data_IF_765659097995
#
_entry.id   IF_765659097995
#
_cell.length_a   1.000
_cell.length_b   1.000
_cell.length_c   1.000
_cell.angle_alpha   90.00
_cell.angle_beta   90.00
_cell.angle_gamma   90.00
#
_symmetry.space_group_name_H-M   'P 1'
#
loop_
_entity.id
_entity.type
_entity.pdbx_description
1 polymer ?
#
# COMPACT_ATOMS: atom_id res chain seq x y z
N UNK A 1 22.52 45.91 4.12
CA UNK A 1 22.93 45.04 5.62
C UNK A 1 22.05 43.85 6.06
N UNK A 2 21.67 42.69 5.10
CA UNK A 2 21.11 41.77 5.29
C UNK A 2 21.80 40.41 5.75
N UNK A 3 23.43 40.54 4.44
CA UNK A 3 23.73 38.96 4.59
C UNK A 3 24.23 38.36 5.62
N UNK A 4 24.74 39.67 6.41
CA UNK A 4 25.39 39.12 7.79
C UNK A 4 24.57 38.16 8.45
N UNK A 5 23.21 38.78 8.74
CA UNK A 5 21.82 38.10 9.58
C UNK A 5 21.30 36.90 8.92
N UNK A 6 21.91 36.78 7.62
CA UNK A 6 20.93 35.55 6.93
C UNK A 6 21.99 34.12 7.16
N UNK A 7 23.10 34.75 6.83
CA UNK A 7 24.65 33.96 7.04
C UNK A 7 25.30 33.79 8.46
N UNK A 8 24.36 34.29 9.41
CA UNK A 8 24.43 33.18 10.72
C UNK A 8 23.30 32.41 10.78
N UNK A 9 21.94 32.90 10.24
CA UNK A 9 20.49 31.94 10.80
C UNK A 9 20.97 30.90 9.87
N UNK A 10 22.03 30.74 8.49
CA UNK A 10 22.36 29.92 7.61
C UNK A 10 23.07 28.79 8.20
N UNK A 11 24.09 29.22 9.41
CA UNK A 11 25.06 28.07 10.52
C UNK A 11 24.27 27.12 11.04
N UNK A 12 23.40 27.74 11.40
CA UNK A 12 22.59 26.94 12.49
C UNK A 12 22.12 25.90 11.67
N UNK A 13 21.16 26.06 10.13
CA UNK A 13 20.15 24.84 9.78
C UNK A 13 21.42 23.71 9.88
N UNK A 14 20.38 23.07 10.03
CA UNK A 14 20.47 21.61 9.81
C UNK A 14 19.64 20.81 9.19
N UNK A 15 19.89 19.86 8.09
CA UNK A 15 19.76 19.21 7.34
C UNK A 15 18.81 18.58 7.51
N UNK A 16 17.21 18.54 7.15
CA UNK A 16 16.47 17.49 6.98
C UNK A 16 16.34 16.22 7.24
N UNK A 17 16.41 15.75 8.60
CA UNK A 17 16.66 13.45 8.29
C UNK A 17 16.15 13.30 7.11
N UNK A 18 16.25 12.19 6.55
CA UNK A 18 15.67 11.56 5.26
C UNK A 18 15.08 10.39 6.72
N UNK A 19 13.55 9.94 6.34
CA UNK A 19 12.95 9.32 7.28
C UNK A 19 13.25 7.66 6.43
N UNK A 20 12.97 7.95 5.08
CA UNK A 20 12.93 6.70 4.41
C UNK A 20 14.07 7.20 2.89
N UNK A 21 14.69 5.98 2.67
CA UNK A 21 15.86 6.04 1.60
C UNK A 21 15.00 5.16 0.49
N UNK A 22 14.72 5.63 -0.63
CA UNK A 22 14.23 5.23 -1.84
C UNK A 22 15.41 4.67 -2.50
N UNK A 23 16.52 4.76 -2.35
CA UNK A 23 17.80 4.71 -3.09
C UNK A 23 18.43 3.02 -2.05
N UNK A 24 18.45 2.36 -3.34
CA UNK A 24 19.47 0.97 -2.61
C UNK A 24 21.09 1.46 -2.41
N UNK A 25 21.67 -0.55 -1.99
CA UNK A 25 22.78 -0.11 -1.29
C UNK A 25 23.66 0.71 -2.96
N UNK A 26 23.86 0.14 -3.99
CA UNK A 26 24.45 0.18 -5.26
C UNK A 26 23.41 1.79 -6.01
N UNK A 27 23.02 2.46 -4.98
CA UNK A 27 22.95 4.12 -5.26
C UNK A 27 21.36 4.08 -6.77
N UNK A 28 21.19 3.27 -6.42
CA UNK A 28 19.70 3.47 -7.51
C UNK A 28 18.49 3.56 -7.07
N UNK A 29 17.56 4.48 -7.87
CA UNK A 29 16.63 5.10 -6.95
C UNK A 29 15.46 3.90 -7.31
N UNK A 30 14.67 3.57 -6.57
CA UNK A 30 13.88 2.54 -6.32
C UNK A 30 12.59 2.88 -5.96
N UNK A 31 12.06 4.56 -5.69
CA UNK A 31 11.14 4.65 -5.44
C UNK A 31 9.80 3.96 -6.52
N UNK A 32 9.86 4.15 -7.80
CA UNK A 32 8.84 3.33 -8.42
C UNK A 32 8.77 1.86 -8.22
N UNK A 33 9.34 1.15 -8.03
CA UNK A 33 9.59 -0.11 -8.10
C UNK A 33 8.87 -0.41 -6.40
N UNK A 34 9.29 0.00 -5.59
CA UNK A 34 8.92 0.18 -3.89
C UNK A 34 7.54 0.51 -4.19
N UNK A 35 6.64 2.10 -4.80
CA UNK A 35 5.28 2.29 -4.83
C UNK A 35 4.68 0.94 -5.78
N UNK A 36 5.25 0.74 -6.54
CA UNK A 36 4.08 -0.41 -7.27
C UNK A 36 4.25 -1.98 -6.43
N UNK A 37 5.31 -2.23 -6.06
CA UNK A 37 5.25 -3.51 -4.86
C UNK A 37 4.26 -3.32 -3.81
N UNK A 38 4.51 -2.17 -3.04
CA UNK A 38 3.57 -1.73 -2.09
C UNK A 38 1.77 -1.84 -2.62
N UNK A 39 1.76 -1.17 -3.86
CA UNK A 39 0.38 -1.21 -4.51
C UNK A 39 -0.31 -2.35 -4.49
N UNK A 40 0.95 -3.19 -5.02
CA UNK A 40 0.59 -4.98 -5.75
C UNK A 40 0.32 -5.80 -4.32
N UNK A 41 1.32 -5.73 -3.51
CA UNK A 41 1.04 -6.33 -2.09
C UNK A 41 -0.72 -5.70 -1.37
N UNK A 42 -0.69 -4.51 -1.22
CA UNK A 42 -1.88 -4.08 -0.43
C UNK A 42 -3.28 -4.76 -1.38
N UNK A 43 -3.49 -4.69 -2.29
CA UNK A 43 -4.42 -5.05 -3.56
C UNK A 43 -4.42 -7.07 -3.39
N UNK A 44 -3.52 -7.50 -3.03
CA UNK A 44 -3.42 -9.00 -2.73
C UNK A 44 -3.73 -9.20 -0.98
N UNK A 45 -3.58 -8.80 -0.84
CA UNK A 45 -3.97 -8.51 1.00
C UNK A 45 -5.34 -8.07 0.98
N UNK A 46 -5.93 -7.17 0.30
CA UNK A 46 -7.83 -7.17 0.57
C UNK A 46 -8.15 -8.19 0.05
N UNK A 47 -7.60 -8.90 -1.37
CA UNK A 47 -8.50 -9.58 -2.01
C UNK A 47 -8.66 -11.03 -0.89
N UNK A 48 -7.25 -11.11 -0.60
CA UNK A 48 -6.83 -12.62 0.67
C UNK A 48 -7.87 -12.45 1.74
N UNK A 49 -8.07 -11.25 2.18
CA UNK A 49 -8.91 -10.84 3.53
C UNK A 49 -10.42 -11.11 2.84
N UNK A 50 -11.15 -10.73 1.45
CA UNK A 50 -12.53 -10.87 1.42
C UNK A 50 -12.50 -12.39 1.09
N UNK A 51 -11.93 -13.23 0.80
CA UNK A 51 -11.95 -14.68 0.95
C UNK A 51 -12.04 -15.12 2.02
N UNK A 52 -11.25 -15.00 2.99
CA UNK A 52 -10.87 -15.32 4.45
C UNK A 52 -12.44 -15.33 5.08
N UNK A 53 -12.94 -14.09 4.98
CA UNK A 53 -14.36 -13.16 5.56
C UNK A 53 -15.44 -13.84 4.86
N UNK A 54 -14.89 -14.42 3.64
CA UNK A 54 -16.72 -15.20 2.62
C UNK A 54 -16.30 -16.67 3.41
N UNK A 55 -15.43 -17.22 3.75
CA UNK A 55 -15.01 -18.32 4.52
C UNK A 55 -15.49 -18.23 5.55
N UNK A 56 -15.46 -17.95 6.53
CA UNK A 56 -15.64 -17.06 8.03
C UNK A 56 -17.30 -16.99 8.11
N UNK A 57 -17.97 -16.08 7.13
CA UNK A 57 -19.64 -16.01 6.92
C UNK A 57 -20.10 -17.12 6.70
N UNK A 58 -19.57 -18.10 5.73
CA UNK A 58 -20.00 -19.55 5.28
C UNK A 58 -20.17 -20.36 6.17
N UNK A 59 -19.38 -20.27 7.02
CA UNK A 59 -18.77 -21.47 8.15
C UNK A 59 -19.75 -20.77 9.62
N UNK A 60 -20.24 -19.80 9.29
CA UNK A 60 -21.22 -19.13 10.92
C UNK A 60 -22.74 -19.40 10.31
N UNK A 61 -23.21 -20.19 11.30
CA UNK A 61 -24.98 -20.71 11.17
C UNK A 61 -25.46 -18.92 11.27
N UNK A 62 -25.08 -17.79 12.18
CA UNK A 62 -25.70 -16.97 12.55
C UNK A 62 -25.52 -16.12 11.80
N UNK A 63 -24.68 -16.12 9.99
CA UNK A 63 -24.24 -15.04 9.08
C UNK A 63 -24.58 -15.58 7.98
N UNK A 64 -24.98 -16.95 7.75
CA UNK A 64 -25.05 -17.36 6.60
C UNK A 64 -25.97 -17.49 5.71
N UNK A 65 -26.73 -16.35 6.19
CA UNK A 65 -27.95 -15.85 5.46
C UNK A 65 -27.28 -13.86 4.87
N UNK A 66 -26.60 -13.78 5.07
CA UNK A 66 -25.82 -12.38 4.37
C UNK A 66 -25.26 -12.79 3.02
N UNK A 67 -24.81 -14.02 2.62
CA UNK A 67 -24.48 -14.86 1.50
C UNK A 67 -24.64 -14.67 0.40
N UNK A 68 -25.16 -13.77 -0.32
CA UNK A 68 -25.51 -13.60 -1.75
C UNK A 68 -24.50 -13.99 -2.44
N UNK A 69 -24.39 -15.59 -3.00
CA UNK A 69 -23.34 -16.54 -2.93
C UNK A 69 -22.80 -15.96 -4.54
N UNK A 70 -23.52 -15.71 -5.65
CA UNK A 70 -23.79 -16.16 -7.00
C UNK A 70 -22.64 -14.73 -7.29
N UNK A 71 -23.59 -13.52 -6.46
CA UNK A 71 -23.22 -12.06 -7.14
C UNK A 71 -21.17 -11.70 -6.40
N UNK A 72 -21.28 -11.88 -4.93
CA UNK A 72 -20.15 -11.86 -4.34
C UNK A 72 -19.14 -12.83 -4.93
N UNK A 73 -18.91 -13.92 -5.27
CA UNK A 73 -17.80 -14.45 -5.69
C UNK A 73 -17.24 -13.90 -6.94
N UNK A 74 -18.52 -13.44 -7.92
CA UNK A 74 -18.42 -12.72 -9.09
C UNK A 74 -17.67 -11.80 -9.15
N UNK A 75 -17.63 -10.99 -8.30
CA UNK A 75 -17.16 -9.59 -7.96
C UNK A 75 -15.75 -9.48 -7.63
N UNK A 76 -15.52 -10.62 -6.73
CA UNK A 76 -13.71 -10.79 -6.44
C UNK A 76 -13.05 -11.84 -6.89
N UNK A 77 -13.71 -12.40 -8.22
CA UNK A 77 -13.02 -12.87 -9.15
C UNK A 77 -12.63 -12.36 -10.15
N UNK A 78 -13.31 -11.30 -10.72
CA UNK A 78 -13.24 -10.04 -11.44
C UNK A 78 -12.14 -9.64 -11.14
N UNK A 79 -12.09 -8.97 -9.75
CA UNK A 79 -11.72 -8.30 -9.13
C UNK A 79 -9.74 -8.66 -8.92
N UNK A 80 -10.13 -10.30 -8.47
CA UNK A 80 -8.61 -10.71 -8.73
C UNK A 80 -8.19 -11.19 -10.10
N UNK A 81 -8.59 -11.35 -11.22
CA UNK A 81 -8.03 -11.57 -12.89
C UNK A 81 -7.81 -10.34 -12.64
N UNK A 82 -8.63 -8.58 -12.98
CA UNK A 82 -7.58 -7.97 -12.92
C UNK A 82 -6.22 -7.40 -12.13
N UNK A 83 -6.00 -7.75 -11.26
CA UNK A 83 -5.05 -7.51 -10.56
C UNK A 83 -3.96 -8.40 -10.52
N UNK A 84 -4.28 -9.28 -10.97
CA UNK A 84 -3.36 -10.40 -11.47
C UNK A 84 -2.65 -9.44 -12.80
N UNK A 85 -3.52 -9.17 -13.55
CA UNK A 85 -2.74 -8.91 -15.16
C UNK A 85 -2.00 -7.64 -15.05
N UNK A 86 -2.26 -6.56 -14.35
CA UNK A 86 -1.66 -4.57 -14.20
C UNK A 86 -0.55 -5.22 -12.70
#
# INVERSE_FOLDING_TARGET
MDNQKVNAEMKNYQKIPQILSFVDEEGTDKMQEQIQTNYKQVKLDIVKLIKNELERIENDSNLTHLMRRKEIKREVWINFQYLSTH
#
